data_IF_269048520050
#
_entry.id   IF_269048520050
#
_cell.length_a   1.000
_cell.length_b   1.000
_cell.length_c   1.000
_cell.angle_alpha   90.00
_cell.angle_beta   90.00
_cell.angle_gamma   90.00
#
_symmetry.space_group_name_H-M   'P 1'
#
loop_
_entity.id
_entity.type
_entity.pdbx_description
1 polymer ?
#
# COMPACT_ATOMS: atom_id res chain seq x y z
N UNK A 1 31.64 -1.07 33.89
CA UNK A 1 30.86 -0.96 33.21
C UNK A 1 30.16 0.58 32.81
N UNK A 2 30.62 0.60 31.93
CA UNK A 2 30.96 1.76 31.19
C UNK A 2 29.36 1.97 30.32
N UNK A 3 28.20 2.75 31.14
CA UNK A 3 27.27 2.43 30.10
C UNK A 3 27.82 3.79 28.88
N UNK A 4 27.45 3.58 27.65
CA UNK A 4 27.75 4.62 26.79
C UNK A 4 26.57 5.55 27.09
N UNK A 5 26.75 6.91 26.58
CA UNK A 5 25.23 7.76 26.78
C UNK A 5 24.20 7.41 26.12
N UNK A 6 23.29 7.36 25.68
CA UNK A 6 22.00 7.18 25.36
C UNK A 6 22.14 7.32 23.94
N UNK A 7 22.23 6.12 23.01
CA UNK A 7 21.64 6.37 21.38
C UNK A 7 20.07 6.82 22.07
N UNK A 8 19.21 8.37 21.74
CA UNK A 8 18.51 8.49 21.51
C UNK A 8 17.55 7.47 20.60
N UNK A 9 16.88 6.62 20.59
CA UNK A 9 16.67 5.31 20.00
C UNK A 9 15.47 6.62 18.91
N UNK A 10 15.67 6.53 17.68
CA UNK A 10 14.70 7.53 16.83
C UNK A 10 13.18 6.67 16.27
N UNK A 11 12.28 8.26 16.49
CA UNK A 11 11.69 7.94 16.58
C UNK A 11 11.16 7.83 15.20
N UNK A 12 10.05 6.68 14.33
CA UNK A 12 9.91 6.24 13.33
C UNK A 12 8.17 6.32 13.84
N UNK A 13 7.51 7.48 12.84
CA UNK A 13 6.03 7.44 12.58
C UNK A 13 5.62 6.69 11.50
N UNK A 14 4.48 5.82 11.24
CA UNK A 14 3.98 4.68 10.43
C UNK A 14 2.44 5.49 10.08
N UNK A 15 2.30 6.13 9.27
CA UNK A 15 0.47 6.12 9.08
C UNK A 15 0.00 5.12 8.19
N UNK A 16 -1.71 5.02 8.54
CA UNK A 16 -2.40 3.80 8.06
C UNK A 16 -1.89 2.63 8.87
N UNK A 17 -1.97 2.78 10.17
CA UNK A 17 -0.82 1.76 10.90
C UNK A 17 -2.55 0.95 11.67
N UNK A 18 -3.43 0.79 11.23
CA UNK A 18 -4.17 -0.84 10.95
C UNK A 18 -4.83 -1.30 9.84
N UNK A 19 -3.77 -0.31 8.92
CA UNK A 19 -3.85 -1.16 7.70
C UNK A 19 -2.98 -2.60 6.78
N UNK A 20 -2.95 -3.65 6.26
CA UNK A 20 -2.27 -4.40 5.54
C UNK A 20 -1.11 -3.89 5.45
N UNK A 21 -0.38 -2.89 5.07
CA UNK A 21 1.15 -2.78 4.90
C UNK A 21 1.73 -1.87 6.22
N UNK A 22 0.87 -0.61 6.49
CA UNK A 22 1.37 0.32 7.65
C UNK A 22 1.11 -0.48 9.17
N UNK A 23 0.33 -1.33 9.38
CA UNK A 23 0.23 -2.27 10.77
C UNK A 23 1.15 -3.11 10.55
N UNK A 24 1.82 -3.67 9.16
CA UNK A 24 2.57 -4.87 9.27
C UNK A 24 4.03 -4.03 9.37
N UNK A 25 4.58 -2.89 8.70
CA UNK A 25 5.61 -1.98 8.75
C UNK A 25 6.01 -1.78 10.74
N UNK A 26 4.55 -1.42 10.86
CA UNK A 26 5.13 -0.58 12.78
C UNK A 26 5.55 -2.13 13.23
N UNK A 27 4.85 -3.02 13.03
CA UNK A 27 5.03 -4.56 13.93
C UNK A 27 6.46 -4.98 13.35
N UNK A 28 6.80 -4.85 12.49
CA UNK A 28 8.45 -5.10 12.10
C UNK A 28 9.41 -4.32 12.47
N UNK A 29 9.21 -3.18 12.95
CA UNK A 29 9.78 -1.77 13.04
C UNK A 29 10.00 -2.06 14.82
N UNK A 30 9.30 -1.92 15.45
CA UNK A 30 9.05 -2.27 16.63
C UNK A 30 9.80 -4.06 17.38
N UNK A 31 9.71 -4.91 16.11
CA UNK A 31 10.14 -6.03 16.48
C UNK A 31 11.80 -5.94 16.57
N UNK A 32 11.86 -4.99 16.06
CA UNK A 32 13.54 -4.66 15.63
C UNK A 32 14.23 -3.50 16.54
N UNK A 33 13.16 -3.01 17.59
CA UNK A 33 13.29 -2.13 18.56
C UNK A 33 13.25 -0.76 18.40
N UNK A 34 12.82 -0.47 17.13
CA UNK A 34 12.35 0.86 17.01
C UNK A 34 11.68 1.46 17.80
N UNK A 35 11.83 3.04 18.25
CA UNK A 35 10.23 3.37 18.82
C UNK A 35 9.34 3.85 17.94
N UNK A 36 8.33 3.18 17.92
CA UNK A 36 7.73 3.62 16.65
C UNK A 36 6.06 3.98 16.69
N UNK A 37 5.45 5.20 16.47
CA UNK A 37 3.96 5.55 16.75
C UNK A 37 3.22 5.54 15.20
N UNK A 38 2.47 4.93 15.37
CA UNK A 38 0.88 4.42 14.52
C UNK A 38 0.30 5.81 14.47
N UNK A 39 -0.51 6.18 13.48
CA UNK A 39 -1.67 7.05 13.06
C UNK A 39 -2.23 6.52 12.52
N UNK A 40 -3.51 6.27 13.21
CA UNK A 40 -4.93 5.88 12.52
C UNK A 40 -5.98 6.60 12.91
N UNK A 41 -7.32 6.12 12.32
CA UNK A 41 -8.57 6.94 13.08
C UNK A 41 -9.01 5.95 14.30
N UNK A 42 -8.56 4.64 14.45
CA UNK A 42 -8.89 3.68 15.80
C UNK A 42 -7.09 3.08 15.86
N UNK A 43 -6.65 3.57 16.66
CA UNK A 43 -5.73 2.48 16.80
C UNK A 43 -5.51 1.43 17.59
N UNK A 44 -5.02 0.68 17.49
CA UNK A 44 -5.05 -0.70 17.91
C UNK A 44 -3.85 -1.11 19.33
N UNK A 45 -2.55 -0.12 18.86
CA UNK A 45 -1.25 -0.16 20.14
C UNK A 45 -1.51 1.00 21.12
N UNK A 46 -0.86 0.69 22.34
CA UNK A 46 -1.01 1.65 23.66
C UNK A 46 -0.24 3.32 22.32
N UNK A 47 1.21 2.70 21.97
CA UNK A 47 1.90 4.09 21.22
C UNK A 47 1.16 4.72 20.50
N UNK A 48 -0.08 4.38 19.60
CA UNK A 48 -0.61 4.82 18.19
C UNK A 48 -1.19 6.00 18.67
N UNK A 49 -1.27 6.88 17.77
CA UNK A 49 -2.35 7.99 17.87
C UNK A 49 -3.66 7.74 17.34
N UNK A 50 -4.73 8.56 17.64
CA UNK A 50 -5.85 8.96 16.77
C UNK A 50 -5.51 10.16 16.61
N UNK A 51 -5.47 9.73 14.89
CA UNK A 51 -5.35 11.13 14.04
C UNK A 51 -6.50 10.91 12.44
N UNK A 52 -6.90 11.81 12.41
CA UNK A 52 -7.58 12.42 11.62
C UNK A 52 -6.23 13.05 10.47
N UNK A 53 -5.79 13.11 9.18
CA UNK A 53 -5.21 13.03 8.66
C UNK A 53 -5.67 14.36 7.58
N UNK A 54 -6.72 15.00 7.60
CA UNK A 54 -7.41 15.95 7.39
C UNK A 54 -7.07 17.01 7.88
N UNK A 55 -6.54 16.65 9.13
CA UNK A 55 -6.55 17.85 10.43
C UNK A 55 -5.02 18.10 10.43
N UNK A 56 -4.85 19.07 9.74
CA UNK A 56 -3.54 20.01 9.66
C UNK A 56 -2.62 20.20 11.16
N UNK A 57 -3.04 20.25 12.17
CA UNK A 57 -2.53 21.11 13.22
C UNK A 57 -2.00 18.98 14.03
N UNK A 58 -3.02 18.50 14.03
CA UNK A 58 -3.61 16.87 14.55
C UNK A 58 -2.27 15.98 13.93
N UNK A 59 -1.82 16.46 12.57
CA UNK A 59 -0.87 15.44 11.89
C UNK A 59 0.41 16.23 12.38
N UNK A 60 0.36 17.54 12.08
CA UNK A 60 1.78 18.51 13.11
C UNK A 60 2.06 18.06 14.44
N UNK A 61 1.05 17.79 14.91
CA UNK A 61 1.58 17.56 16.49
C UNK A 61 1.61 15.88 16.42
N UNK A 62 1.54 14.83 15.86
CA UNK A 62 1.63 13.71 15.92
C UNK A 62 3.08 13.38 15.54
N UNK A 63 3.44 14.32 14.47
CA UNK A 63 4.79 13.76 13.56
C UNK A 63 5.77 14.69 14.55
N UNK A 64 5.77 15.22 15.38
CA UNK A 64 6.57 15.86 15.95
C UNK A 64 7.53 15.07 16.74
N UNK A 65 8.96 15.44 17.01
CA UNK A 65 9.88 14.62 17.77
C UNK A 65 10.29 13.54 16.75
N UNK A 66 9.71 12.91 15.28
CA UNK A 66 10.01 12.40 14.31
C UNK A 66 11.20 12.31 13.64
N UNK A 67 12.14 11.35 13.71
CA UNK A 67 13.19 11.21 13.01
C UNK A 67 13.32 10.56 11.80
N UNK A 68 11.63 9.87 11.10
CA UNK A 68 11.26 8.96 9.76
C UNK A 68 9.90 8.77 10.06
N UNK A 69 9.55 9.29 8.88
CA UNK A 69 8.08 8.67 7.95
C UNK A 69 7.83 7.72 7.51
N UNK A 70 7.24 7.05 7.42
CA UNK A 70 6.64 5.98 6.37
C UNK A 70 4.89 6.74 6.22
N UNK A 71 4.66 7.12 5.01
CA UNK A 71 3.13 7.47 4.66
C UNK A 71 2.57 6.72 3.97
N UNK A 72 1.41 6.36 4.64
CA UNK A 72 0.06 5.32 3.69
C UNK A 72 -1.33 5.97 4.04
N UNK A 73 -1.26 6.61 2.76
CA UNK A 73 -2.43 7.64 2.71
C UNK A 73 -3.45 6.39 2.65
N UNK A 74 -4.99 6.57 2.99
CA UNK A 74 -5.99 6.03 1.97
C UNK A 74 -6.61 6.65 1.23
N UNK A 75 -7.41 5.57 -0.15
CA UNK A 75 -7.62 6.08 -1.39
C UNK A 75 -9.01 7.30 -1.07
N UNK A 76 -9.10 8.14 -0.99
CA UNK A 76 -10.19 8.94 -0.37
C UNK A 76 -10.35 10.11 -1.51
N UNK A 77 -11.46 11.20 -1.49
CA UNK A 77 -11.50 12.38 -2.29
C UNK A 77 -10.48 13.10 -1.55
N UNK A 78 -10.07 13.06 -0.17
CA UNK A 78 -8.86 14.21 0.10
C UNK A 78 -7.77 13.66 0.58
N UNK A 79 -7.18 12.56 -0.66
CA UNK A 79 -6.17 12.38 0.09
C UNK A 79 -4.62 13.05 -0.52
N UNK A 80 -4.90 13.80 -1.37
CA UNK A 80 -4.11 15.44 -1.68
C UNK A 80 -3.66 15.54 -0.62
N UNK A 81 -4.73 16.23 -0.01
CA UNK A 81 -4.67 16.99 1.19
C UNK A 81 -4.38 16.53 2.38
N UNK A 82 -4.26 14.96 2.82
CA UNK A 82 -3.60 14.18 3.70
C UNK A 82 -2.18 13.85 3.44
N UNK A 83 -1.83 14.24 2.38
CA UNK A 83 -0.48 14.04 1.62
C UNK A 83 0.25 15.21 1.90
N UNK A 84 -0.55 16.41 1.79
CA UNK A 84 0.08 17.82 1.88
C UNK A 84 0.74 17.80 3.81
N UNK A 85 -0.32 17.62 4.13
CA UNK A 85 -0.62 17.73 5.77
C UNK A 85 0.99 16.95 6.33
N UNK A 86 0.97 15.83 5.60
CA UNK A 86 1.80 15.03 6.39
C UNK A 86 3.55 15.47 6.10
N UNK A 87 3.58 15.78 4.72
CA UNK A 87 4.61 16.38 3.80
C UNK A 87 5.27 18.00 4.87
N UNK A 88 4.34 19.06 4.84
CA UNK A 88 4.13 19.96 5.73
C UNK A 88 4.48 19.25 7.44
N UNK A 89 4.32 18.71 8.57
CA UNK A 89 4.25 18.30 8.96
C UNK A 89 6.08 17.61 9.33
N UNK A 90 6.34 16.53 8.52
CA UNK A 90 7.75 16.26 8.38
C UNK A 90 8.77 17.12 8.27
N UNK A 91 8.31 17.99 7.22
CA UNK A 91 9.16 19.27 7.06
C UNK A 91 9.25 20.16 8.42
N UNK A 92 8.24 20.36 9.47
CA UNK A 92 8.00 21.36 10.68
C UNK A 92 8.98 20.37 11.59
N UNK A 93 8.90 19.05 11.40
CA UNK A 93 9.52 18.50 12.27
C UNK A 93 11.13 18.14 12.11
N UNK A 94 11.29 18.72 11.23
CA UNK A 94 12.80 17.99 11.04
C UNK A 94 13.22 16.79 10.53
N UNK A 95 11.99 15.88 9.91
CA UNK A 95 12.16 14.56 9.43
C UNK A 95 13.41 14.35 8.24
N UNK A 96 14.12 13.45 9.14
CA UNK A 96 15.59 12.67 8.03
C UNK A 96 14.97 12.40 7.04
N UNK A 97 14.32 10.92 7.16
CA UNK A 97 13.68 10.74 5.92
C UNK A 97 12.61 10.28 5.60
N UNK A 98 11.32 10.30 4.77
CA UNK A 98 9.84 10.25 4.33
C UNK A 98 10.32 9.14 2.94
N UNK A 99 9.33 7.99 3.58
CA UNK A 99 9.31 7.13 2.83
C UNK A 99 7.73 7.00 2.56
N UNK A 100 7.37 6.88 1.45
CA UNK A 100 5.96 6.97 0.96
C UNK A 100 5.34 5.73 -0.11
N UNK A 101 4.77 4.98 0.57
CA UNK A 101 3.44 3.86 -0.39
C UNK A 101 3.33 4.95 -1.55
N UNK A 102 3.29 4.59 -2.93
CA UNK A 102 3.09 4.67 -4.28
C UNK A 102 2.13 3.68 -4.93
N UNK A 103 1.87 4.06 -6.37
CA UNK A 103 1.42 3.37 -7.37
C UNK A 103 2.61 3.28 -8.60
N UNK A 104 2.61 2.14 -8.94
CA UNK A 104 3.24 1.66 -9.85
C UNK A 104 3.15 2.82 -11.41
N UNK A 105 1.89 2.99 -11.68
CA UNK A 105 1.73 4.14 -12.65
C UNK A 105 1.34 5.39 -11.85
N UNK A 106 2.17 5.89 -10.74
CA UNK A 106 1.90 7.20 -10.30
C UNK A 106 2.82 7.95 -11.51
N UNK A 107 1.84 9.38 -12.19
CA UNK A 107 1.62 9.61 -13.34
C UNK A 107 1.26 11.56 -13.32
N UNK A 108 1.45 12.05 -12.31
CA UNK A 108 1.00 13.34 -12.59
C UNK A 108 -0.16 13.90 -13.43
N UNK A 109 0.26 13.51 -14.62
CA UNK A 109 -0.30 13.88 -16.00
C UNK A 109 -1.58 12.08 -15.97
N UNK A 110 -0.89 11.59 -15.55
CA UNK A 110 -1.73 9.86 -15.80
C UNK A 110 -3.46 10.31 -16.17
N UNK A 111 -3.81 9.33 -17.14
CA UNK A 111 -5.21 9.58 -17.16
C UNK A 111 -6.16 8.90 -16.56
N UNK A 112 -5.70 8.18 -15.64
CA UNK A 112 -6.70 7.54 -14.30
C UNK A 112 -6.39 8.32 -13.00
N UNK A 113 -7.35 8.58 -11.96
CA UNK A 113 -7.12 9.34 -10.72
C UNK A 113 -6.10 8.60 -9.72
N UNK A 114 -5.81 7.00 -10.25
CA UNK A 114 -4.63 6.74 -9.00
C UNK A 114 -3.48 7.44 -9.52
N UNK A 115 -2.95 7.08 -10.52
CA UNK A 115 -2.06 7.50 -11.63
C UNK A 115 -1.89 9.20 -11.39
N UNK A 116 -2.69 9.70 -10.96
CA UNK A 116 -2.63 11.63 -10.97
C UNK A 116 -2.34 11.65 -9.62
N UNK A 117 -3.29 11.01 -8.58
CA UNK A 117 -3.26 11.22 -7.27
C UNK A 117 -1.82 11.19 -6.80
N UNK A 118 -1.45 10.10 -7.00
CA UNK A 118 -0.06 9.27 -6.89
C UNK A 118 1.02 10.21 -7.20
N UNK A 119 1.05 10.55 -8.50
CA UNK A 119 2.30 11.38 -9.35
C UNK A 119 1.64 12.98 -8.55
N UNK A 120 0.74 13.48 -7.99
CA UNK A 120 0.75 14.96 -7.82
C UNK A 120 1.62 14.71 -6.11
N UNK A 121 1.23 13.86 -5.34
CA UNK A 121 1.84 13.39 -4.08
C UNK A 121 3.28 13.27 -4.68
N UNK A 122 3.87 12.64 -4.86
CA UNK A 122 5.20 12.52 -5.24
C UNK A 122 6.21 14.02 -5.84
N UNK A 123 5.02 14.69 -6.53
CA UNK A 123 5.98 15.75 -6.90
C UNK A 123 5.75 16.85 -5.81
N UNK A 124 4.90 16.46 -4.87
CA UNK A 124 4.40 17.59 -4.05
C UNK A 124 5.63 17.65 -2.64
N UNK A 125 6.31 15.92 -2.66
CA UNK A 125 7.17 15.25 -1.88
C UNK A 125 8.69 15.67 -2.77
N UNK A 126 8.64 15.59 -3.45
CA UNK A 126 10.06 16.07 -3.99
C UNK A 126 10.68 17.37 -4.20
N UNK A 127 9.28 18.31 -3.98
CA UNK A 127 9.42 19.66 -4.17
C UNK A 127 9.91 20.26 -2.88
N UNK A 128 9.65 19.27 -1.50
CA UNK A 128 9.42 19.27 -0.15
C UNK A 128 11.07 19.86 0.04
N UNK A 129 12.21 19.48 -0.23
CA UNK A 129 13.38 19.42 0.10
C UNK A 129 13.37 18.31 1.54
N UNK A 130 12.71 16.67 1.85
CA UNK A 130 12.65 16.29 2.78
C UNK A 130 13.88 15.60 2.20
N UNK A 131 14.54 14.37 2.49
CA UNK A 131 14.93 13.15 1.70
C UNK A 131 13.55 12.09 1.87
N UNK A 132 13.54 11.81 0.43
CA UNK A 132 12.45 10.47 0.42
C UNK A 132 12.95 9.46 0.07
N UNK A 133 11.65 8.16 -0.28
CA UNK A 133 12.12 6.73 -1.20
C UNK A 133 10.28 6.88 -1.50
N UNK A 134 9.99 6.75 -2.74
CA UNK A 134 8.90 6.75 -3.57
C UNK A 134 8.48 4.99 -3.16
N UNK A 135 7.77 4.02 -2.91
CA UNK A 135 7.45 2.73 -3.02
C UNK A 135 6.59 2.47 -3.48
N UNK A 136 6.33 2.71 -5.16
CA UNK A 136 5.44 2.04 -5.83
C UNK A 136 5.40 0.83 -6.26
N UNK A 137 4.15 0.65 -5.61
CA UNK A 137 3.26 -1.25 -5.58
C UNK A 137 2.65 -1.02 -6.85
N UNK A 138 2.94 -2.67 -7.03
CA UNK A 138 1.85 -2.77 -8.58
C UNK A 138 0.88 -3.35 -7.33
N UNK A 139 -0.56 -4.20 -8.26
CA UNK A 139 -1.57 -4.45 -7.29
C UNK A 139 -1.51 -5.31 -6.32
N UNK A 140 -2.22 -4.76 -5.25
CA UNK A 140 -1.52 -6.24 -4.53
C UNK A 140 -2.59 -7.24 -4.19
N UNK A 141 -1.94 -8.68 -3.40
CA UNK A 141 -2.27 -9.64 -3.41
C UNK A 141 -3.69 -9.48 -2.32
N UNK A 142 -3.41 -8.65 -1.06
CA UNK A 142 -4.61 -9.07 -0.02
C UNK A 142 -5.67 -8.14 -0.74
N UNK A 143 -5.62 -7.41 -1.81
CA UNK A 143 -7.14 -7.27 -2.55
C UNK A 143 -8.12 -7.62 -2.92
N UNK A 144 -7.62 -9.52 -2.88
CA UNK A 144 -8.50 -10.75 -2.95
C UNK A 144 -9.22 -10.58 -1.58
N UNK A 145 -8.46 -9.99 -1.07
CA UNK A 145 -9.34 -10.72 0.75
C UNK A 145 -10.65 -9.65 0.29
N UNK A 146 -11.02 -8.74 -0.22
CA UNK A 146 -11.82 -7.58 -0.37
C UNK A 146 -12.96 -8.58 -1.10
N UNK A 147 -12.67 -9.59 -1.75
CA UNK A 147 -14.15 -10.85 -2.42
C UNK A 147 -14.37 -12.00 -1.75
N UNK A 148 -13.49 -12.05 -0.36
CA UNK A 148 -13.70 -13.02 0.41
C UNK A 148 -15.14 -13.41 0.93
N UNK A 149 -16.27 -12.43 1.39
CA UNK A 149 -17.44 -13.18 1.16
C UNK A 149 -18.23 -13.19 0.18
N UNK A 150 -17.71 -12.95 -1.22
CA UNK A 150 -18.40 -13.39 -2.54
C UNK A 150 -18.23 -14.96 -2.63
N UNK A 151 -16.66 -14.95 -2.59
CA UNK A 151 -16.35 -16.27 -2.54
C UNK A 151 -16.63 -17.25 -1.82
N UNK A 152 -16.70 -16.67 -0.38
CA UNK A 152 -16.96 -17.95 0.71
C UNK A 152 -18.53 -18.12 0.72
N UNK A 153 -19.11 -17.49 0.24
CA UNK A 153 -21.04 -17.47 0.08
C UNK A 153 -21.37 -17.92 -1.23
N UNK A 154 -21.01 -17.45 -2.35
CA UNK A 154 -21.70 -17.67 -3.52
C UNK A 154 -20.59 -18.13 -4.48
N UNK A 155 -19.28 -18.47 -3.89
CA UNK A 155 -18.17 -18.88 -4.97
C UNK A 155 -17.94 -17.87 -6.12
N UNK A 156 -17.57 -16.47 -5.43
CA UNK A 156 -17.88 -16.10 -6.97
C UNK A 156 -16.52 -14.90 -6.80
N UNK A 157 -15.56 -14.62 -7.61
CA UNK A 157 -14.78 -13.51 -7.78
C UNK A 157 -15.29 -12.32 -9.06
N UNK A 158 -15.73 -11.50 -8.61
CA UNK A 158 -15.56 -10.24 -9.88
C UNK A 158 -15.32 -9.18 -9.59
N UNK A 159 -14.32 -9.05 -11.18
CA UNK A 159 -13.53 -7.62 -11.39
C UNK A 159 -14.36 -6.69 -12.91
N UNK A 160 -13.97 -6.01 -12.93
CA UNK A 160 -14.18 -5.43 -14.30
C UNK A 160 -12.76 -5.07 -14.97
N UNK A 161 -13.48 -5.23 -16.38
CA UNK A 161 -12.64 -5.07 -17.63
C UNK A 161 -11.08 -5.24 -17.71
N UNK A 162 -10.37 -6.00 -17.18
CA UNK A 162 -9.07 -6.71 -17.20
C UNK A 162 -9.00 -7.54 -18.36
N UNK A 163 -10.01 -8.18 -18.77
CA UNK A 163 -9.24 -9.26 -19.70
C UNK A 163 -8.34 -10.29 -19.50
N UNK A 164 -7.43 -10.59 -20.17
CA UNK A 164 -6.30 -11.35 -20.23
C UNK A 164 -4.58 -10.71 -19.48
N UNK A 165 -5.35 -9.41 -19.00
CA UNK A 165 -4.11 -8.68 -18.80
C UNK A 165 -2.89 -9.27 -17.29
N UNK A 166 -1.96 -9.58 -18.23
CA UNK A 166 -0.50 -9.63 -17.02
C UNK A 166 -0.68 -9.12 -15.72
N UNK A 167 -0.60 -8.87 -14.25
CA UNK A 167 0.06 -8.56 -13.22
C UNK A 167 0.97 -9.34 -12.91
N UNK A 168 1.68 -8.19 -12.24
CA UNK A 168 3.30 -8.51 -11.23
C UNK A 168 2.41 -8.19 -9.71
N UNK A 169 1.30 -9.17 -9.24
CA UNK A 169 1.10 -8.71 -7.58
C UNK A 169 2.08 -9.12 -7.22
N UNK A 170 1.76 -8.38 -5.84
CA UNK A 170 2.60 -7.79 -4.94
C UNK A 170 1.88 -8.47 -3.45
N UNK A 171 2.55 -9.01 -2.81
CA UNK A 171 1.76 -9.41 -1.25
C UNK A 171 2.30 -7.83 -0.36
N UNK A 172 1.32 -7.38 0.41
CA UNK A 172 1.55 -6.39 0.95
C UNK A 172 2.59 -6.62 2.26
N UNK A 173 3.28 -7.64 2.72
CA UNK A 173 4.10 -8.60 3.54
C UNK A 173 5.63 -8.09 2.94
N UNK A 174 5.31 -8.17 1.81
CA UNK A 174 6.78 -7.66 0.87
C UNK A 174 7.27 -6.21 0.85
N UNK A 175 5.90 -5.03 0.84
CA UNK A 175 5.92 -3.92 0.83
C UNK A 175 5.98 -3.14 2.54
N UNK A 176 5.49 -4.06 3.31
CA UNK A 176 6.23 -3.96 4.68
C UNK A 176 7.90 -4.45 4.97
N UNK A 177 7.93 -5.46 4.58
CA UNK A 177 9.44 -5.39 4.79
C UNK A 177 10.41 -4.44 4.04
N UNK A 178 10.07 -4.26 2.74
CA UNK A 178 11.24 -3.59 1.62
C UNK A 178 10.98 -1.90 2.63
N UNK A 179 9.52 -1.50 3.39
CA UNK A 179 9.11 -0.21 3.82
C UNK A 179 10.68 0.15 4.81
N UNK A 180 10.15 -1.11 6.17
CA UNK A 180 11.04 -1.20 7.16
C UNK A 180 12.75 -0.75 6.60
N UNK A 181 12.96 -1.59 5.73
CA UNK A 181 14.50 -1.54 4.94
C UNK A 181 14.92 -0.26 4.53
N UNK A 182 13.75 0.13 3.84
CA UNK A 182 14.23 1.89 3.33
C UNK A 182 14.24 2.84 4.71
N UNK A 183 13.25 2.30 6.22
CA UNK A 183 13.25 3.48 6.58
C UNK A 183 14.87 3.17 8.19
N UNK A 184 15.51 2.23 7.78
CA UNK A 184 16.12 2.03 9.01
C UNK A 184 17.76 1.99 7.93
N UNK A 185 17.95 2.58 6.62
CA UNK A 185 19.09 2.57 6.09
C UNK A 185 18.56 3.40 5.18
N UNK A 186 19.72 4.50 5.09
CA UNK A 186 20.09 5.87 4.17
C UNK A 186 20.08 5.46 2.42
N UNK A 187 20.74 4.49 2.42
CA UNK A 187 20.69 3.68 0.97
C UNK A 187 20.23 3.98 -0.17
N UNK A 188 18.60 4.40 0.45
CA UNK A 188 17.49 4.36 -0.38
C UNK A 188 16.88 5.57 -0.60
N UNK A 189 17.64 6.93 -0.09
CA UNK A 189 17.42 8.37 -0.44
C UNK A 189 17.13 9.15 -1.83
N UNK A 190 16.00 9.36 -2.51
CA UNK A 190 16.00 9.71 -3.23
C UNK A 190 15.52 8.99 -4.30
N UNK A 191 15.65 7.86 -4.16
CA UNK A 191 15.28 6.44 -4.80
C UNK A 191 13.76 6.29 -5.30
N UNK A 192 13.00 5.92 -6.20
CA UNK A 192 12.01 5.42 -6.80
C UNK A 192 11.70 3.81 -7.00
N UNK A 193 11.69 2.93 -5.76
CA UNK A 193 11.34 1.54 -5.75
C UNK A 193 10.10 1.23 -6.58
N UNK A 194 10.08 -0.12 -7.04
CA UNK A 194 8.85 -0.48 -8.24
C UNK A 194 8.73 -1.65 -7.47
N UNK A 195 7.73 -2.05 -7.05
CA UNK A 195 7.65 -3.52 -6.07
C UNK A 195 6.48 -4.22 -6.72
N UNK A 196 7.01 -5.57 -7.55
CA UNK A 196 6.02 -6.82 -7.47
C UNK A 196 6.20 -7.91 -7.08
N UNK A 197 5.64 -8.91 -7.64
CA UNK A 197 5.58 -10.11 -7.51
C UNK A 197 6.26 -10.79 -7.89
N UNK A 198 6.95 -11.93 -7.71
CA UNK A 198 7.88 -12.64 -8.75
C UNK A 198 7.90 -12.88 -10.19
N UNK A 199 6.24 -13.25 -10.44
CA UNK A 199 5.77 -13.39 -11.65
C UNK A 199 4.68 -13.20 -12.13
N UNK A 200 3.93 -12.65 -13.71
CA UNK A 200 3.00 -12.13 -13.82
C UNK A 200 2.13 -13.70 -14.13
N UNK A 201 0.94 -12.79 -13.38
CA UNK A 201 -0.21 -13.51 -13.59
C UNK A 201 -1.36 -12.93 -14.36
N UNK A 202 -2.31 -13.73 -14.83
CA UNK A 202 -4.22 -12.85 -15.10
C UNK A 202 -4.74 -12.99 -13.90
N UNK A 203 -5.98 -12.46 -13.58
CA UNK A 203 -6.81 -12.83 -13.10
C UNK A 203 -7.47 -14.16 -12.68
N UNK A 204 -7.96 -14.44 -13.95
CA UNK A 204 -8.01 -16.03 -13.83
C UNK A 204 -6.91 -16.84 -13.59
N UNK A 205 -5.94 -17.15 -13.61
CA UNK A 205 -5.04 -17.71 -13.50
C UNK A 205 -4.60 -17.39 -11.92
N UNK A 206 -4.44 -16.17 -11.45
CA UNK A 206 -4.72 -16.00 -9.93
C UNK A 206 -6.47 -17.08 -9.24
N UNK A 207 -7.02 -17.10 -9.84
CA UNK A 207 -8.25 -17.56 -9.03
C UNK A 207 -7.91 -18.86 -9.27
N UNK A 208 -7.06 -19.52 -10.32
CA UNK A 208 -7.38 -20.96 -10.30
C UNK A 208 -5.99 -21.22 -9.61
N UNK A 209 -4.83 -20.90 -9.03
CA UNK A 209 -3.91 -20.85 -7.65
C UNK A 209 -5.01 -20.74 -6.97
N UNK A 210 -6.01 -19.75 -6.82
CA UNK A 210 -6.76 -19.91 -4.99
C UNK A 210 -7.77 -21.09 -5.41
N UNK A 211 -8.10 -21.22 -5.92
CA UNK A 211 -9.07 -22.70 -6.16
C UNK A 211 -8.08 -23.74 -5.59
N UNK A 212 -7.00 -24.25 -6.28
CA UNK A 212 -6.58 -25.32 -5.37
C UNK A 212 -6.38 -24.87 -4.12
N UNK A 213 -5.43 -23.98 -3.39
CA UNK A 213 -5.24 -23.53 -2.15
C UNK A 213 -6.56 -23.62 -1.37
N UNK A 214 -7.82 -23.34 -1.67
CA UNK A 214 -9.08 -23.77 -0.48
C UNK A 214 -9.53 -25.03 -0.93
N UNK A 215 -9.33 -25.71 -2.45
CA UNK A 215 -9.71 -27.02 -2.61
C UNK A 215 -11.21 -26.86 -3.16
N UNK A 216 -11.62 -25.72 -3.62
CA UNK A 216 -12.89 -25.62 -4.26
C UNK A 216 -12.97 -24.78 -5.50
N UNK A 217 -14.21 -24.75 -6.24
CA UNK A 217 -14.07 -23.74 -7.87
C UNK A 217 -14.39 -22.42 -7.24
N UNK A 218 -13.86 -21.48 -7.81
CA UNK A 218 -14.32 -20.03 -7.58
C UNK A 218 -14.93 -19.65 -9.13
N UNK A 219 -15.76 -18.85 -9.97
CA UNK A 219 -16.40 -18.46 -10.63
C UNK A 219 -15.70 -17.20 -10.71
N UNK A 220 -14.77 -17.01 -12.05
CA UNK A 220 -14.07 -16.00 -12.41
C UNK A 220 -15.52 -15.01 -13.11
N UNK A 221 -15.43 -13.76 -13.10
CA UNK A 221 -16.35 -12.80 -13.68
C UNK A 221 -15.46 -11.76 -14.26
N UNK A 222 -15.02 -11.44 -15.57
CA UNK A 222 -14.78 -10.16 -16.73
C UNK A 222 -15.42 -8.94 -16.09
N UNK A 223 -16.65 -8.16 -15.70
CA UNK A 223 -17.53 -7.44 -15.66
C UNK A 223 -17.64 -6.05 -16.74
N UNK A 224 -18.76 -6.20 -17.51
CA UNK A 224 -18.64 -4.09 -17.76
C UNK A 224 -18.22 -3.69 -16.83
N UNK A 225 -17.58 -2.62 -16.79
CA UNK A 225 -17.09 -1.80 -15.74
C UNK A 225 -18.41 -0.48 -15.37
N UNK A 226 -19.54 -0.04 -15.97
CA UNK A 226 -20.49 0.58 -15.64
C UNK A 226 -21.33 -0.58 -14.98
N UNK A 227 -21.80 -1.71 -15.01
CA UNK A 227 -22.07 -2.51 -14.40
C UNK A 227 -21.79 -2.82 -13.15
N UNK A 228 -20.38 -3.08 -12.89
CA UNK A 228 -19.49 -2.65 -11.95
C UNK A 228 -19.56 -1.97 -10.92
N UNK A 229 -18.98 -0.53 -11.38
CA UNK A 229 -19.80 1.05 -10.98
C UNK A 229 -20.31 0.81 -10.38
N UNK A 230 -22.09 0.64 -10.88
CA UNK A 230 -23.55 1.04 -10.04
C UNK A 230 -23.23 -0.35 -9.31
N UNK A 231 -23.18 -1.52 -9.23
CA UNK A 231 -23.04 -2.63 -7.97
C UNK A 231 -22.51 -1.61 -6.63
N UNK A 232 -20.63 -1.49 -6.59
CA UNK A 232 -20.28 -0.38 -6.01
C UNK A 232 -21.05 0.76 -5.26
N UNK A 233 -21.90 1.49 -6.56
CA UNK A 233 -22.36 2.22 -5.69
C UNK A 233 -23.96 1.69 -4.77
N UNK A 234 -24.36 0.61 -5.38
CA UNK A 234 -25.19 -0.05 -4.61
C UNK A 234 -25.21 -0.26 -3.25
N UNK A 235 -24.00 -0.99 -3.11
CA UNK A 235 -23.23 -1.34 -1.73
C UNK A 235 -22.76 -0.10 -1.05
N UNK A 236 -22.77 0.79 -1.57
CA UNK A 236 -22.62 2.53 -0.27
C UNK A 236 -21.29 2.60 -0.78
N UNK A 237 -20.55 2.25 -1.68
CA UNK A 237 -19.18 2.83 -2.22
C UNK A 237 -19.48 4.14 -2.72
N UNK A 238 -18.45 5.32 -2.05
CA UNK A 238 -18.38 6.85 -2.70
C UNK A 238 -17.92 6.94 -4.25
N UNK A 239 -18.71 7.32 -4.89
CA UNK A 239 -18.77 7.85 -6.24
C UNK A 239 -17.19 7.73 -6.48
N UNK A 240 -16.33 8.64 -5.69
CA UNK A 240 -14.92 8.60 -5.92
C UNK A 240 -14.23 7.95 -5.95
N UNK A 241 -14.42 6.65 -4.99
CA UNK A 241 -13.59 5.34 -4.45
C UNK A 241 -14.18 4.22 -6.07
N UNK A 242 -15.48 4.35 -5.86
CA UNK A 242 -15.80 3.56 -7.48
C UNK A 242 -14.87 3.88 -8.81
N UNK A 243 -15.40 5.20 -9.37
CA UNK A 243 -14.61 5.87 -9.93
C UNK A 243 -12.77 5.53 -10.59
N UNK A 244 -12.33 5.67 -8.98
CA UNK A 244 -10.84 5.18 -8.42
C UNK A 244 -10.40 3.97 -9.03
N UNK A 245 -11.27 2.97 -8.44
CA UNK A 245 -11.34 1.43 -8.72
C UNK A 245 -11.33 1.24 -10.35
N UNK A 246 -12.48 1.89 -10.95
CA UNK A 246 -12.63 1.75 -12.47
C UNK A 246 -11.50 2.37 -13.20
N UNK A 247 -10.81 3.26 -12.50
CA UNK A 247 -9.53 3.48 -13.38
C UNK A 247 -8.39 2.68 -13.45
N UNK A 248 -8.25 2.36 -12.24
CA UNK A 248 -7.10 1.24 -11.81
C UNK A 248 -7.62 0.18 -12.73
N UNK A 249 -8.57 -0.51 -12.68
CA UNK A 249 -8.35 -2.15 -13.63
C UNK A 249 -8.97 -1.50 -14.90
N UNK A 250 -8.92 -0.37 -15.66
CA UNK A 250 -8.77 0.01 -16.88
C UNK A 250 -7.49 -0.30 -17.19
N UNK A 251 -6.21 0.87 -16.39
CA UNK A 251 -5.01 0.75 -16.37
C UNK A 251 -4.52 -0.38 -16.60
N UNK A 252 -4.90 -1.92 -16.01
CA UNK A 252 -4.83 -3.23 -16.10
C UNK A 252 -4.86 -3.98 -16.98
N UNK A 253 -6.49 -3.50 -17.92
CA UNK A 253 -6.53 -3.78 -18.77
C UNK A 253 -5.81 -3.43 -20.01
N UNK A 254 -5.15 -2.46 -19.67
CA UNK A 254 -4.18 -2.03 -20.71
C UNK A 254 -3.07 -2.10 -20.43
N UNK A 255 -2.54 -2.97 -20.05
CA UNK A 255 -1.27 -3.52 -19.66
C UNK A 255 -0.37 -2.77 -18.67
N UNK A 256 -0.83 -1.69 -17.97
CA UNK A 256 -0.89 -0.74 -17.06
C UNK A 256 0.25 -1.86 -15.87
N UNK A 257 -0.07 -2.73 -15.44
CA UNK A 257 0.50 -3.79 -14.85
C UNK A 257 1.60 -5.07 -14.75
N UNK A 258 1.56 -5.05 -16.20
CA UNK A 258 2.43 -6.59 -16.79
C UNK A 258 3.95 -6.07 -16.44
N UNK A 259 4.43 -6.21 -15.47
CA UNK A 259 5.50 -6.26 -15.34
C UNK A 259 6.05 -6.24 -13.86
N UNK A 260 7.65 -7.44 -13.95
CA UNK A 260 7.91 -7.97 -12.85
C UNK A 260 9.42 -6.86 -12.29
N UNK A 261 10.11 -7.18 -11.40
CA UNK A 261 11.00 -6.08 -10.69
C UNK A 261 11.99 -7.28 -9.83
N UNK A 262 13.23 -6.87 -9.64
CA UNK A 262 13.58 -6.84 -8.44
C UNK A 262 13.80 -6.25 -7.45
N UNK A 263 13.60 -5.31 -7.42
CA UNK A 263 13.49 -4.71 -6.39
C UNK A 263 12.93 -4.68 -4.86
N UNK A 264 12.26 -5.32 -4.40
CA UNK A 264 12.20 -6.06 -3.15
C UNK A 264 13.67 -6.84 -2.76
N UNK A 265 13.80 -7.85 -3.80
CA UNK A 265 14.75 -8.54 -3.70
C UNK A 265 16.44 -7.81 -3.32
N UNK A 266 16.03 -6.78 -4.19
CA UNK A 266 18.00 -5.52 -4.08
C UNK A 266 17.39 -4.97 -2.50
N UNK A 267 15.92 -4.29 -2.02
CA UNK A 267 16.58 -4.13 -1.17
C UNK A 267 15.89 -4.75 0.44
N UNK A 268 15.75 -5.83 0.19
CA UNK A 268 15.58 -6.70 1.26
C UNK A 268 16.39 -8.48 1.55
N UNK A 269 17.00 -8.31 0.62
CA UNK A 269 17.88 -9.72 0.24
C UNK A 269 17.11 -10.86 0.21
N UNK A 270 15.54 -10.90 -0.07
CA UNK A 270 14.66 -11.81 0.04
C UNK A 270 13.87 -12.06 -1.45
N UNK A 271 13.36 -13.01 -1.99
CA UNK A 271 12.74 -13.03 -2.71
C UNK A 271 11.29 -12.37 -2.65
N UNK A 272 10.80 -12.07 -3.61
CA UNK A 272 9.10 -11.34 -3.13
C UNK A 272 7.89 -13.09 -2.94
N UNK A 273 7.43 -12.83 -1.90
CA UNK A 273 6.39 -13.99 -1.96
C UNK A 273 5.69 -14.53 -3.24
N UNK A 274 5.30 -15.39 -3.72
CA UNK A 274 4.79 -15.70 -5.10
C UNK A 274 3.08 -15.41 -4.59
N UNK A 275 2.20 -15.60 -5.86
CA UNK A 275 1.35 -15.44 -4.98
C UNK A 275 0.66 -16.91 -4.88
N UNK A 276 0.51 -18.21 -5.11
CA UNK A 276 0.71 -19.64 -4.51
C UNK A 276 1.26 -19.09 -2.88
N UNK A 277 2.04 -18.68 -2.50
CA UNK A 277 2.19 -18.48 -0.50
C UNK A 277 0.75 -17.59 -0.39
N UNK A 278 0.51 -16.97 -1.04
CA UNK A 278 -0.28 -15.71 -0.23
C UNK A 278 -1.60 -16.43 -0.12
N UNK A 279 -1.93 -17.09 -1.28
CA UNK A 279 -3.02 -17.88 -1.52
C UNK A 279 -3.35 -19.30 -0.47
N UNK A 280 -2.18 -19.91 -0.12
CA UNK A 280 -1.99 -20.95 0.60
C UNK A 280 -2.29 -20.69 2.36
N UNK A 281 -1.58 -19.13 2.47
CA UNK A 281 -1.31 -18.59 3.88
C UNK A 281 -2.56 -17.66 4.15
N UNK A 282 -3.81 -17.68 2.99
CA UNK A 282 -4.98 -17.04 3.33
C UNK A 282 -6.19 -17.54 3.11
N UNK A 283 -6.01 -18.84 2.89
CA UNK A 283 -6.89 -19.74 2.14
C UNK A 283 -7.97 -20.00 3.38
N UNK A 284 -8.19 -19.80 4.51
CA UNK A 284 -9.27 -19.71 5.32
C UNK A 284 -10.18 -18.59 5.40
N UNK A 285 -9.50 -17.50 4.84
CA UNK A 285 -10.61 -16.52 4.58
C UNK A 285 -11.54 -16.04 3.59
N UNK A 286 -11.28 -17.66 2.65
CA UNK A 286 -12.05 -17.66 1.29
C UNK A 286 -12.92 -18.81 1.36
N UNK A 287 -12.63 -19.44 2.46
CA UNK A 287 -13.35 -20.49 3.01
C UNK A 287 -15.29 -20.81 3.39
#
# INVERSE_FOLDING_TARGET
MNTTPGEETEMIVVTGATGHVGARTAELLRSQGHQVRGLSRHPSHPDDRAVNLEDAEAVAAAVDGANAVFAVVPAVAKQLTMEKNLIAAARQAGVNHYARLSSLGADPNGKDSVSRVHGQAEQDLEKSGLSYTHIRANYFMQMFLSQAENISQQNVFAICAVGSADVGFIDARDIATTATAVLTNDAHAGKTLRLTGPELLTFPAAVEVLNKAIGRTINYYDMDCTEYREIMLKVGISEFLADHVIGLYSRIGMGGSAVTTNDVALVTGEAPRTFQTFATDYAEHFR
#
